data_IF_837608566686
#
_entry.id   IF_837608566686
#
_cell.length_a   1.000
_cell.length_b   1.000
_cell.length_c   1.000
_cell.angle_alpha   90.00
_cell.angle_beta   90.00
_cell.angle_gamma   90.00
#
_symmetry.space_group_name_H-M   'P 1'
#
loop_
_entity.id
_entity.type
_entity.pdbx_description
1 polymer ?
#
# COMPACT_ATOMS: atom_id res chain seq x y z
N UNK A 1 2.11 -16.28 3.22
CA UNK A 1 3.12 -15.46 2.36
C UNK A 1 3.61 -15.33 0.86
N UNK A 2 4.03 -14.76 -0.04
CA UNK A 2 4.34 -14.89 -1.39
C UNK A 2 6.12 -14.57 -1.02
N UNK A 3 6.72 -15.44 -1.99
CA UNK A 3 8.51 -15.59 -1.52
C UNK A 3 8.51 -15.44 -3.48
N UNK A 4 9.55 -14.53 -3.69
CA UNK A 4 10.01 -14.41 -5.00
C UNK A 4 11.10 -13.77 -5.08
N UNK A 5 11.80 -14.96 -5.74
CA UNK A 5 13.53 -14.98 -6.22
C UNK A 5 14.00 -14.18 -6.82
N UNK A 6 15.37 -13.63 -7.33
CA UNK A 6 15.50 -13.41 -8.34
C UNK A 6 15.11 -13.36 -10.01
N UNK A 7 14.88 -14.10 -10.36
CA UNK A 7 14.51 -14.81 -11.53
C UNK A 7 12.92 -14.16 -11.20
N UNK A 8 12.09 -14.41 -10.38
CA UNK A 8 10.97 -13.83 -10.44
C UNK A 8 11.01 -12.20 -10.88
N UNK A 9 11.62 -11.67 -9.80
CA UNK A 9 12.04 -10.63 -10.08
C UNK A 9 12.37 -9.58 -11.50
N UNK A 10 12.99 -10.68 -11.82
CA UNK A 10 13.36 -10.06 -13.37
C UNK A 10 12.54 -10.35 -14.52
N UNK A 11 11.78 -12.11 -14.51
CA UNK A 11 10.86 -12.35 -15.25
C UNK A 11 8.98 -10.91 -15.01
N UNK A 12 9.06 -10.89 -13.84
CA UNK A 12 8.54 -9.61 -13.46
C UNK A 12 8.65 -8.97 -12.58
N UNK A 13 9.18 -7.94 -13.59
CA UNK A 13 10.17 -6.24 -12.61
C UNK A 13 8.56 -5.39 -12.21
N UNK A 14 7.14 -5.18 -12.24
CA UNK A 14 6.61 -5.27 -11.67
C UNK A 14 5.96 -5.30 -10.17
N UNK A 15 6.38 -7.10 -9.75
CA UNK A 15 6.57 -7.32 -8.77
C UNK A 15 7.55 -6.68 -7.79
N UNK A 16 8.69 -6.05 -8.27
CA UNK A 16 9.48 -5.45 -7.06
C UNK A 16 9.42 -4.37 -6.21
N UNK A 17 10.05 -4.88 -4.60
CA UNK A 17 9.48 -3.62 -3.75
C UNK A 17 9.88 -2.76 -4.42
N UNK A 18 8.77 -1.51 -3.58
CA UNK A 18 9.15 -0.24 -3.64
C UNK A 18 9.92 0.15 -2.14
N UNK A 19 10.53 0.72 -1.84
CA UNK A 19 11.62 1.26 -0.59
C UNK A 19 10.88 3.00 -0.23
N UNK A 20 10.62 2.98 0.95
CA UNK A 20 10.43 4.41 1.31
C UNK A 20 11.84 4.49 2.16
N UNK A 21 12.20 5.54 2.15
CA UNK A 21 13.62 5.69 2.55
C UNK A 21 13.37 6.17 4.39
N UNK A 22 13.75 6.55 5.57
CA UNK A 22 13.79 7.50 6.20
C UNK A 22 13.02 8.15 6.54
N UNK A 23 11.78 8.88 7.02
CA UNK A 23 11.58 10.26 6.90
C UNK A 23 10.57 10.58 5.44
N UNK A 24 10.55 10.27 4.60
CA UNK A 24 10.28 10.23 2.77
C UNK A 24 8.96 10.60 3.31
N UNK A 25 7.98 10.11 3.91
CA UNK A 25 6.64 10.63 3.91
C UNK A 25 6.27 11.66 4.98
N UNK A 26 7.25 12.31 5.43
CA UNK A 26 7.40 13.79 6.34
C UNK A 26 7.13 13.06 8.09
N UNK A 27 7.16 13.89 8.82
CA UNK A 27 7.42 13.75 10.50
C UNK A 27 8.39 12.50 10.63
N UNK A 28 9.37 12.27 10.36
CA UNK A 28 10.17 11.17 10.34
C UNK A 28 9.51 9.74 10.28
N UNK A 29 8.45 10.01 9.37
CA UNK A 29 7.85 8.63 9.08
C UNK A 29 8.54 8.06 7.55
N UNK A 30 8.65 6.76 7.14
CA UNK A 30 8.87 6.20 8.58
C UNK A 30 10.17 6.20 9.15
N UNK A 31 10.02 5.72 10.63
CA UNK A 31 10.91 5.15 11.33
C UNK A 31 12.47 5.23 11.01
N UNK A 32 12.52 3.99 9.42
CA UNK A 32 13.54 3.60 8.65
C UNK A 32 13.13 3.00 7.97
N UNK A 33 13.91 2.93 7.10
CA UNK A 33 13.48 2.21 5.67
C UNK A 33 12.47 1.07 5.28
N UNK A 34 11.41 1.23 4.52
CA UNK A 34 10.07 0.13 4.74
C UNK A 34 10.14 -0.28 3.29
N UNK A 35 10.36 -1.86 2.87
CA UNK A 35 10.10 -1.97 1.57
C UNK A 35 8.98 -2.62 1.83
N UNK A 36 7.71 -2.43 0.51
CA UNK A 36 6.24 -2.79 0.85
C UNK A 36 5.95 -3.23 -1.10
N UNK A 37 5.34 -3.87 -1.10
CA UNK A 37 4.67 -4.43 -2.62
C UNK A 37 4.45 -3.50 -2.89
N UNK A 38 4.52 -3.50 -4.75
CA UNK A 38 4.07 -1.95 -5.52
C UNK A 38 2.66 -1.79 -5.02
N UNK A 39 1.94 -2.43 -4.76
CA UNK A 39 0.53 -2.45 -4.63
C UNK A 39 -0.14 -2.13 -3.28
N UNK A 40 0.86 -1.98 -2.37
CA UNK A 40 0.18 -2.13 -0.93
C UNK A 40 -0.03 -0.50 -0.52
N UNK A 41 -0.90 -0.39 0.39
CA UNK A 41 -1.10 0.98 0.31
C UNK A 41 -0.99 1.55 1.52
N UNK A 42 -0.37 2.86 1.06
CA UNK A 42 -0.15 3.75 2.95
C UNK A 42 -0.80 4.19 2.84
N UNK A 43 -1.45 4.72 4.25
CA UNK A 43 -2.11 6.41 5.12
C UNK A 43 -1.31 7.51 4.22
N UNK A 44 -2.03 8.25 3.52
CA UNK A 44 -1.15 9.86 3.07
C UNK A 44 -2.54 10.72 3.66
N UNK A 45 -2.11 11.65 3.62
CA UNK A 45 -3.01 13.23 4.59
C UNK A 45 -1.99 14.50 4.71
N UNK A 46 -3.06 14.96 3.77
CA UNK A 46 -2.55 16.75 3.60
C UNK A 46 -3.21 17.72 3.39
N UNK A 47 -3.15 18.69 3.31
CA UNK A 47 -3.91 19.89 2.94
C UNK A 47 -4.22 19.87 1.30
N UNK A 48 -3.41 19.35 0.58
CA UNK A 48 -3.46 18.99 -1.11
C UNK A 48 -4.88 17.59 -1.13
N UNK A 49 -4.62 16.94 -0.17
CA UNK A 49 -6.07 15.76 -0.25
C UNK A 49 -7.29 16.58 0.21
N UNK A 50 -7.21 17.13 1.25
CA UNK A 50 -8.73 17.70 1.95
C UNK A 50 -9.19 18.46 0.65
N UNK A 51 -8.41 19.54 0.20
CA UNK A 51 -9.19 20.48 -1.17
C UNK A 51 -9.21 19.54 -2.31
N UNK A 52 -8.50 18.52 -2.48
CA UNK A 52 -8.72 17.96 -3.75
C UNK A 52 -9.97 16.88 -3.44
N UNK A 53 -10.46 15.96 -2.47
CA UNK A 53 -10.73 14.82 -2.17
C UNK A 53 -11.87 15.33 -1.36
N UNK A 54 -11.81 16.48 -0.63
CA UNK A 54 -13.19 16.51 0.51
C UNK A 54 -12.86 15.65 1.47
N UNK A 55 -11.87 14.87 1.50
CA UNK A 55 -11.41 13.95 2.87
C UNK A 55 -9.83 14.36 4.00
N UNK A 56 -9.76 14.06 4.74
CA UNK A 56 -8.49 14.55 5.69
C UNK A 56 -7.52 13.39 5.28
N UNK A 57 -7.72 12.23 4.58
CA UNK A 57 -6.92 11.18 4.80
C UNK A 57 -7.28 10.20 3.12
N UNK A 58 -6.01 9.09 2.72
CA UNK A 58 -6.98 8.45 1.58
C UNK A 58 -5.72 7.40 1.93
N UNK A 59 -5.80 6.51 1.68
CA UNK A 59 -5.00 5.34 1.41
C UNK A 59 -4.40 4.67 -0.23
N UNK A 60 -3.74 4.69 -0.79
CA UNK A 60 -2.61 5.02 -1.96
C UNK A 60 -1.78 4.06 -2.18
N UNK A 61 -1.48 3.63 -3.48
CA UNK A 61 -0.72 2.45 -3.44
C UNK A 61 0.91 3.13 -3.33
N UNK A 62 1.79 2.41 -2.96
CA UNK A 62 3.26 3.17 -2.61
C UNK A 62 3.67 3.15 -4.80
N UNK A 63 3.40 2.12 -5.28
CA UNK A 63 4.14 2.61 -6.45
C UNK A 63 3.22 3.88 -7.47
N UNK A 64 2.65 4.35 -6.61
CA UNK A 64 1.94 5.53 -7.39
C UNK A 64 3.10 6.50 -6.48
N UNK A 65 3.95 6.57 -5.80
CA UNK A 65 4.79 7.72 -5.31
C UNK A 65 5.95 7.18 -5.64
N UNK A 66 6.30 6.76 -6.73
CA UNK A 66 7.61 6.63 -6.66
C UNK A 66 8.48 7.75 -7.58
N UNK A 67 7.07 9.04 -8.06
CA UNK A 67 7.59 10.36 -8.09
C UNK A 67 7.99 11.09 -7.11
N UNK A 68 8.27 10.84 -5.82
CA UNK A 68 8.45 11.49 -4.37
C UNK A 68 9.77 10.95 -4.34
N UNK A 69 10.85 12.62 -3.64
CA UNK A 69 12.01 12.38 -3.15
C UNK A 69 12.20 10.75 -2.23
N UNK A 70 12.80 10.11 -2.14
CA UNK A 70 12.82 8.90 -0.83
C UNK A 70 11.88 7.87 -1.32
N UNK A 71 11.54 7.93 -2.33
CA UNK A 71 10.67 6.44 -2.60
C UNK A 71 11.08 5.74 -4.12
N UNK A 72 11.70 4.75 -3.80
CA UNK A 72 11.93 3.99 -5.07
C UNK A 72 11.75 2.46 -5.68
N UNK A 73 12.05 2.14 -6.51
CA UNK A 73 12.16 0.15 -6.82
C UNK A 73 13.24 -0.02 -6.49
N UNK A 74 13.05 -0.84 -5.63
CA UNK A 74 14.27 -1.68 -5.74
C UNK A 74 14.80 -2.76 -6.36
N UNK A 75 16.14 -2.67 -6.76
CA UNK A 75 16.80 -3.44 -7.69
C UNK A 75 16.97 -4.95 -6.83
N UNK A 76 15.89 -5.81 -6.84
CA UNK A 76 15.91 -7.02 -5.52
C UNK A 76 17.29 -8.38 -6.32
N UNK A 77 18.43 -7.96 -6.46
CA UNK A 77 19.52 -9.11 -7.02
C UNK A 77 19.05 -10.58 -6.19
N UNK A 78 18.44 -10.50 -4.68
CA UNK A 78 18.26 -11.51 -3.97
C UNK A 78 17.08 -12.23 -3.45
N UNK A 79 16.61 -11.72 -4.38
CA UNK A 79 14.86 -11.90 -4.45
C UNK A 79 14.06 -11.11 -2.69
N UNK A 80 12.59 -11.33 -2.64
CA UNK A 80 12.07 -11.05 -1.50
C UNK A 80 10.93 -11.94 -1.13
N UNK A 81 10.18 -11.57 0.19
CA UNK A 81 9.44 -12.16 0.64
C UNK A 81 8.07 -11.40 1.06
N UNK A 82 6.95 -11.23 0.75
CA UNK A 82 5.61 -10.69 0.98
C UNK A 82 4.96 -11.32 2.18
N UNK A 83 4.67 -10.72 2.95
CA UNK A 83 3.28 -10.82 4.00
C UNK A 83 2.49 -10.25 3.80
N UNK A 84 1.03 -10.42 4.22
CA UNK A 84 -0.43 -10.06 4.02
C UNK A 84 -0.47 -10.76 5.46
N UNK A 85 -1.13 -9.55 6.41
CA UNK A 85 -2.28 -9.29 7.55
C UNK A 85 -3.75 -9.45 7.27
N UNK A 86 -4.30 -10.44 7.54
CA UNK A 86 -5.63 -10.30 7.41
C UNK A 86 -6.23 -10.30 8.64
N UNK A 87 -7.43 -9.55 8.85
CA UNK A 87 -8.36 -9.03 9.89
C UNK A 87 -9.54 -9.42 9.61
N UNK A 88 -10.61 -9.33 10.81
CA UNK A 88 -12.24 -9.60 10.41
C UNK A 88 -12.50 -8.17 9.78
N UNK A 89 -11.68 -7.49 9.75
CA UNK A 89 -12.18 -5.90 9.00
C UNK A 89 -11.13 -5.46 8.13
N UNK A 90 -11.04 -4.37 7.43
CA UNK A 90 -10.07 -3.91 6.87
C UNK A 90 -9.42 -3.00 8.01
N UNK A 91 -8.07 -3.08 8.11
CA UNK A 91 -7.45 -2.22 9.59
C UNK A 91 -6.38 -1.45 9.15
N UNK A 92 -5.54 -0.14 9.87
CA UNK A 92 -4.55 0.24 9.61
C UNK A 92 -3.38 -0.10 10.49
N UNK A 93 -2.51 -1.14 10.08
CA UNK A 93 -1.27 -1.32 10.68
C UNK A 93 0.06 -0.03 10.15
N UNK A 94 0.80 -0.85 11.16
CA UNK A 94 1.82 0.71 11.48
C UNK A 94 2.87 -0.11 10.87
N UNK A 95 3.75 -0.15 10.08
CA UNK A 95 4.47 -0.70 9.34
C UNK A 95 6.02 0.07 9.38
N UNK A 96 7.21 -0.03 10.41
CA UNK A 96 8.31 0.75 10.77
C UNK A 96 7.74 2.38 10.94
N UNK A 97 6.24 2.49 11.37
CA UNK A 97 5.87 3.25 12.05
C UNK A 97 5.11 4.19 11.16
N UNK A 98 4.84 4.09 9.87
CA UNK A 98 4.47 4.40 9.04
C UNK A 98 3.02 3.62 8.77
N UNK A 99 1.55 4.16 9.05
CA UNK A 99 0.14 3.83 8.75
C UNK A 99 -0.01 2.93 7.53
N UNK A 100 -0.63 2.12 7.37
CA UNK A 100 -0.38 1.04 6.29
C UNK A 100 -1.92 0.30 6.15
N UNK A 101 -2.23 -0.27 5.10
CA UNK A 101 -3.32 -0.88 5.09
C UNK A 101 -3.41 -2.80 5.64
N UNK A 102 -3.96 -3.03 6.11
CA UNK A 102 -3.75 -4.74 6.52
C UNK A 102 -4.23 -5.42 4.75
N UNK A 103 -4.27 -6.13 5.02
CA UNK A 103 -4.76 -7.21 3.26
C UNK A 103 -6.34 -7.07 3.15
N UNK A 104 -6.87 -5.89 2.26
CA UNK A 104 -7.91 -5.47 2.05
C UNK A 104 -8.70 -6.87 1.06
N UNK A 105 -9.87 -7.57 1.34
CA UNK A 105 -10.52 -8.65 0.42
C UNK A 105 -11.36 -7.97 -0.45
N UNK A 106 -11.11 -7.21 -1.51
CA UNK A 106 -11.90 -6.31 -2.11
C UNK A 106 -12.35 -7.66 -3.34
N UNK A 107 -13.14 -7.82 -4.62
CA UNK A 107 -13.58 -8.32 -5.59
C UNK A 107 -12.48 -9.25 -6.25
N UNK A 108 -11.42 -8.18 -6.49
CA UNK A 108 -9.74 -8.96 -6.83
C UNK A 108 -9.42 -9.22 -6.32
N UNK A 109 -9.06 -9.26 -4.91
CA UNK A 109 -7.92 -9.56 -3.96
C UNK A 109 -7.79 -11.08 -3.65
N UNK A 110 -9.29 -12.05 -3.79
CA UNK A 110 -8.47 -13.51 -3.77
C UNK A 110 -7.92 -14.11 -5.01
N UNK A 111 -7.81 -12.79 -6.00
CA UNK A 111 -6.99 -13.80 -7.16
C UNK A 111 -5.39 -13.37 -7.17
N UNK A 112 -4.83 -12.23 -5.89
CA UNK A 112 -3.62 -11.95 -5.19
C UNK A 112 -2.74 -13.03 -4.41
N UNK A 113 -3.21 -14.10 -3.67
CA UNK A 113 -3.39 -14.36 -2.67
C UNK A 113 -3.05 -16.36 -3.71
N UNK A 114 -1.48 -16.82 -2.70
CA UNK A 114 -1.20 -18.53 -3.28
C UNK A 114 -3.10 -19.12 -3.03
N UNK A 115 -2.76 -20.34 -4.28
CA UNK A 115 -4.08 -21.03 -4.10
C UNK A 115 -3.78 -21.76 -2.59
N UNK A 116 -2.68 -22.17 -1.82
CA UNK A 116 -2.86 -22.45 -0.49
C UNK A 116 -3.52 -21.73 0.40
N UNK A 117 -2.83 -20.12 0.23
CA UNK A 117 -3.29 -19.06 0.96
C UNK A 117 -4.83 -19.08 0.90
N UNK A 118 -4.95 -19.12 -0.64
CA UNK A 118 -6.83 -18.70 -0.74
C UNK A 118 -7.40 -20.00 0.09
N UNK A 119 -7.28 -21.39 -0.04
CA UNK A 119 -8.07 -21.95 0.48
C UNK A 119 -7.74 -22.16 1.82
N UNK A 120 -6.52 -21.50 2.98
CA UNK A 120 -6.51 -21.14 3.91
C UNK A 120 -7.64 -20.43 4.22
N UNK A 121 -7.31 -19.07 3.85
CA UNK A 121 -8.50 -17.77 3.82
C UNK A 121 -9.60 -17.77 3.62
N UNK A 122 -10.45 -19.15 2.79
CA UNK A 122 -11.69 -19.67 2.79
C UNK A 122 -12.21 -20.24 3.84
N UNK A 123 -11.18 -20.82 4.49
CA UNK A 123 -11.28 -22.21 5.23
C UNK A 123 -11.60 -20.69 6.77
N UNK A 124 -10.85 -20.33 6.67
CA UNK A 124 -11.00 -19.21 8.06
C UNK A 124 -11.78 -17.82 7.82
N UNK A 125 -12.22 -17.70 6.79
CA UNK A 125 -13.48 -16.67 6.54
C UNK A 125 -14.09 -17.00 5.56
N UNK A 126 -15.09 -18.60 5.66
CA UNK A 126 -15.50 -18.75 4.67
C UNK A 126 -16.80 -17.88 3.58
N UNK A 127 -17.21 -16.96 4.44
CA UNK A 127 -17.76 -15.87 4.32
C UNK A 127 -17.95 -14.88 2.92
N UNK A 128 -16.35 -14.98 2.91
CA UNK A 128 -15.49 -14.40 1.76
C UNK A 128 -15.96 -15.02 0.60
N UNK A 129 -16.51 -16.14 0.44
CA UNK A 129 -17.25 -16.82 -0.66
C UNK A 129 -18.43 -16.12 -1.51
N UNK A 130 -19.00 -15.65 -0.20
CA UNK A 130 -20.37 -14.61 -0.88
C UNK A 130 -20.40 -14.14 -1.74
N UNK A 131 -21.88 -13.65 -2.64
CA UNK A 131 -21.48 -12.71 -3.72
C UNK A 131 -21.14 -11.53 -3.19
N UNK A 132 -22.04 -11.25 -2.23
CA UNK A 132 -22.18 -9.90 -1.05
C UNK A 132 -21.35 -9.92 -0.13
N UNK A 133 -20.28 -10.72 -0.50
CA UNK A 133 -18.84 -10.25 0.51
C UNK A 133 -18.34 -8.63 0.37
N UNK A 134 -18.55 -7.77 1.08
CA UNK A 134 -18.31 -6.25 1.18
C UNK A 134 -17.40 -6.24 2.28
N UNK A 135 -16.29 -6.03 2.32
CA UNK A 135 -15.26 -5.88 3.22
C UNK A 135 -15.18 -4.69 3.30
N UNK A 136 -15.55 -3.59 4.26
CA UNK A 136 -15.44 -2.03 4.40
C UNK A 136 -13.81 -1.60 4.47
N UNK A 137 -13.91 -0.82 3.89
CA UNK A 137 -12.19 -0.29 3.60
C UNK A 137 -12.14 0.55 4.97
N UNK A 138 -11.27 0.40 5.28
CA UNK A 138 -10.77 1.12 6.81
C UNK A 138 -10.50 2.71 6.41
N UNK A 139 -9.91 3.17 4.89
CA UNK A 139 -9.92 4.29 5.00
C UNK A 139 -9.98 4.41 3.22
N UNK A 140 -11.02 5.69 3.02
CA UNK A 140 -10.84 6.03 1.13
C UNK A 140 -10.12 5.49 0.58
N UNK A 141 -10.23 4.53 -0.53
CA UNK A 141 -8.95 4.58 -1.73
C UNK A 141 -9.33 5.83 -2.50
N UNK A 142 -8.30 5.80 -3.41
CA UNK A 142 -8.04 6.31 -4.50
C UNK A 142 -8.11 5.80 -5.88
N UNK A 143 -9.25 5.47 -6.08
CA UNK A 143 -9.31 4.32 -7.16
C UNK A 143 -9.00 4.89 -8.52
N UNK A 144 -8.89 6.47 -9.16
CA UNK A 144 -8.60 6.80 -10.20
C UNK A 144 -6.79 7.44 -10.50
N UNK A 145 -6.43 6.38 -11.54
CA UNK A 145 -4.92 6.58 -11.42
C UNK A 145 -4.20 7.90 -11.89
N UNK A 146 -5.23 8.72 -12.48
CA UNK A 146 -4.98 10.14 -13.35
C UNK A 146 -5.26 11.46 -12.05
N UNK A 147 -6.13 10.83 -11.07
CA UNK A 147 -6.52 11.74 -9.80
C UNK A 147 -5.21 11.78 -8.93
N UNK A 148 -4.84 10.39 -8.38
CA UNK A 148 -3.54 10.55 -7.70
C UNK A 148 -1.87 11.04 -8.54
N UNK A 149 -1.95 10.23 -9.56
CA UNK A 149 -0.49 11.17 -10.10
C UNK A 149 -0.74 13.03 -10.14
N UNK A 150 -1.75 13.35 -10.43
CA UNK A 150 -2.33 14.95 -10.06
C UNK A 150 -1.67 15.27 -8.65
N UNK A 151 -2.62 14.46 -7.71
CA UNK A 151 -1.95 14.50 -6.08
C UNK A 151 -0.74 14.78 -6.23
N UNK A 152 0.06 13.74 -6.43
CA UNK A 152 1.56 13.34 -6.64
C UNK A 152 2.38 14.87 -6.97
N UNK A 153 1.94 14.81 -8.20
CA UNK A 153 2.52 16.08 -8.65
C UNK A 153 2.45 17.42 -8.09
N UNK A 154 1.47 17.48 -7.48
CA UNK A 154 0.72 18.61 -6.47
C UNK A 154 2.02 18.76 -5.24
N UNK A 155 2.69 17.62 -4.36
CA UNK A 155 3.27 17.43 -3.16
C UNK A 155 4.60 17.81 -3.93
N UNK A 156 5.17 17.61 -4.92
CA UNK A 156 6.47 17.34 -5.17
C UNK A 156 6.97 19.07 -6.17
N UNK A 157 5.90 19.27 -5.98
CA UNK A 157 6.05 21.09 -6.69
C UNK A 157 5.80 21.72 -5.40
N UNK A 158 5.47 21.15 -4.66
CA UNK A 158 5.07 22.51 -3.32
C UNK A 158 5.98 21.85 -2.31
N UNK A 159 6.83 20.88 -2.32
CA UNK A 159 7.79 20.42 -1.11
C UNK A 159 6.90 19.94 0.02
N UNK A 160 5.63 19.63 -0.39
CA UNK A 160 5.07 19.29 0.76
C UNK A 160 4.85 17.98 1.39
N UNK A 161 5.24 17.38 2.72
CA UNK A 161 4.84 15.87 2.95
C UNK A 161 3.66 15.58 2.67
N UNK A 162 3.11 14.08 3.02
CA UNK A 162 2.01 13.14 3.40
C UNK A 162 1.61 13.38 4.72
N UNK A 163 2.30 14.07 5.20
CA UNK A 163 2.62 13.50 7.18
C UNK A 163 0.76 14.07 7.82
N UNK A 164 0.18 13.84 8.52
CA UNK A 164 -0.36 15.09 9.49
C UNK A 164 0.44 15.17 10.83
N UNK A 165 0.35 16.16 11.32
CA UNK A 165 1.05 17.01 12.72
C UNK A 165 0.84 15.96 13.96
N UNK A 166 -0.13 14.84 13.85
CA UNK A 166 -0.55 14.48 14.80
C UNK A 166 -1.20 12.94 14.46
N UNK A 167 -0.07 12.09 15.25
CA UNK A 167 -0.90 10.38 14.91
C UNK A 167 -0.27 10.19 16.60
#
# INVERSE_FOLDING_TARGET
CRKLDAIDLTVAPKLRPIRISEGAMGNGLPKRDLELSPQHRVLVSSKIIKRMFKTDEVLVPVKKLVEIEGIDVVDCAIGTTYFHLLFDHHEIVYANGLPSESLYLGPQALKSISAEARNEVVALFPEILDRDFLQVEARPFLERGNTIKRMVMRHAKNHQSFAVERW
#
